data_IF_503894518628
#
_entry.id   IF_503894518628
#
_cell.length_a   1.000
_cell.length_b   1.000
_cell.length_c   1.000
_cell.angle_alpha   90.00
_cell.angle_beta   90.00
_cell.angle_gamma   90.00
#
_symmetry.space_group_name_H-M   'P 1'
#
loop_
_entity.id
_entity.type
_entity.pdbx_description
1 polymer ?
#
# COMPACT_ATOMS: atom_id res chain seq x y z
N UNK A 1 3.75 6.55 -33.00
CA UNK A 1 4.16 6.45 -31.59
C UNK A 1 2.81 6.11 -31.47
N UNK A 2 2.30 4.64 -30.32
CA UNK A 2 1.10 4.10 -30.19
C UNK A 2 0.76 4.41 -28.87
N UNK A 3 -0.43 5.26 -28.33
CA UNK A 3 -0.49 5.81 -27.08
C UNK A 3 -1.11 4.50 -26.63
N UNK A 4 -0.07 4.30 -25.58
CA UNK A 4 -0.47 3.13 -24.42
C UNK A 4 -1.72 3.71 -24.03
N UNK A 5 -2.30 2.62 -22.68
CA UNK A 5 -3.27 3.07 -21.86
C UNK A 5 -2.70 3.08 -20.92
N UNK A 6 -3.45 3.95 -20.13
CA UNK A 6 -2.73 3.69 -18.40
C UNK A 6 -4.58 3.52 -17.29
N UNK A 7 -4.16 2.33 -16.96
CA UNK A 7 -5.19 1.52 -16.01
C UNK A 7 -4.79 2.01 -14.60
N UNK A 8 -5.36 2.52 -13.78
CA UNK A 8 -5.51 2.11 -11.85
C UNK A 8 -5.87 0.91 -11.20
N UNK A 9 -5.77 0.53 -10.10
CA UNK A 9 -5.96 -0.68 -9.37
C UNK A 9 -5.62 0.41 -8.04
N UNK A 10 -6.85 0.50 -7.17
CA UNK A 10 -6.52 0.93 -5.94
C UNK A 10 -7.02 0.20 -4.80
N UNK A 11 -6.36 0.08 -3.73
CA UNK A 11 -6.85 -1.06 -3.03
C UNK A 11 -6.91 -0.10 -1.40
N UNK A 12 -8.24 -0.46 -0.97
CA UNK A 12 -8.10 0.51 0.70
C UNK A 12 -7.80 -0.81 1.45
N UNK A 13 -7.66 -0.09 3.08
CA UNK A 13 -7.61 -1.08 3.93
C UNK A 13 -9.34 -0.83 4.41
N UNK A 14 -9.55 -1.58 5.34
CA UNK A 14 -11.01 -1.70 5.97
C UNK A 14 -11.04 -0.54 6.97
N UNK A 15 -10.89 0.47 7.47
CA UNK A 15 -10.31 1.50 8.41
C UNK A 15 -11.12 2.58 7.23
N UNK A 16 -11.62 3.16 7.73
CA UNK A 16 -12.73 4.61 7.33
C UNK A 16 -11.66 5.51 6.88
N UNK A 17 -10.60 5.98 7.73
CA UNK A 17 -9.37 7.03 6.86
C UNK A 17 -8.91 6.27 5.75
N UNK A 18 -8.28 5.12 5.99
CA UNK A 18 -8.06 4.76 4.48
C UNK A 18 -8.70 4.32 3.23
N UNK A 19 -9.94 4.42 3.53
CA UNK A 19 -10.75 4.58 2.07
C UNK A 19 -10.90 6.12 2.01
N UNK A 20 -10.43 7.21 2.74
CA UNK A 20 -11.05 8.03 2.95
C UNK A 20 -9.61 8.90 1.88
N UNK A 21 -8.29 8.27 1.92
CA UNK A 21 -7.34 8.66 1.79
C UNK A 21 -6.96 7.64 0.43
N UNK A 22 -7.04 6.71 -0.22
CA UNK A 22 -6.97 6.53 -0.94
C UNK A 22 -8.55 6.98 -2.08
N UNK A 23 -10.00 7.50 -1.71
CA UNK A 23 -10.50 7.84 -2.24
C UNK A 23 -10.04 9.52 -2.97
N UNK A 24 -9.27 10.27 -1.94
CA UNK A 24 -8.76 11.73 -2.06
C UNK A 24 -7.65 11.07 -3.41
N UNK A 25 -6.82 10.15 -3.44
CA UNK A 25 -5.72 9.58 -4.59
C UNK A 25 -6.21 9.24 -5.73
N UNK A 26 -7.83 8.70 -5.33
CA UNK A 26 -8.46 8.52 -6.76
C UNK A 26 -9.13 9.76 -7.66
N UNK A 27 -9.79 10.68 -6.88
CA UNK A 27 -9.99 12.07 -7.41
C UNK A 27 -8.97 12.47 -8.18
N UNK A 28 -7.57 13.10 -7.09
CA UNK A 28 -6.14 13.17 -7.92
C UNK A 28 -6.28 12.61 -9.50
N UNK A 29 -6.53 11.04 -9.55
CA UNK A 29 -6.32 10.53 -11.01
C UNK A 29 -7.08 11.04 -11.53
N UNK A 30 -8.53 10.93 -11.55
CA UNK A 30 -9.96 11.23 -12.37
C UNK A 30 -9.96 12.74 -12.49
N UNK A 31 -9.55 13.99 -11.26
CA UNK A 31 -9.79 15.17 -12.19
C UNK A 31 -8.91 16.08 -11.94
N UNK A 32 -7.03 15.36 -12.02
CA UNK A 32 -6.03 15.93 -12.11
C UNK A 32 -5.29 15.50 -13.57
N UNK A 33 -5.53 14.30 -13.28
CA UNK A 33 -4.58 13.69 -14.67
C UNK A 33 -5.08 12.61 -15.06
N UNK A 34 -6.67 13.23 -15.52
CA UNK A 34 -7.35 12.74 -17.18
C UNK A 34 -7.66 11.30 -17.23
N UNK A 35 -7.35 10.25 -15.89
CA UNK A 35 -8.22 9.46 -15.98
C UNK A 35 -9.23 8.30 -16.39
N UNK A 36 -9.50 7.71 -17.27
CA UNK A 36 -10.59 7.23 -17.68
C UNK A 36 -11.20 6.99 -16.45
N UNK A 37 -12.54 6.99 -15.88
CA UNK A 37 -13.20 6.30 -14.94
C UNK A 37 -13.25 5.00 -15.26
N UNK A 38 -13.58 4.32 -16.31
CA UNK A 38 -13.37 2.98 -16.75
C UNK A 38 -12.49 2.21 -16.53
N UNK A 39 -11.42 2.98 -16.21
CA UNK A 39 -9.78 2.14 -15.81
C UNK A 39 -9.94 2.13 -14.78
N UNK A 40 -10.04 2.90 -14.12
CA UNK A 40 -9.93 3.46 -12.69
C UNK A 40 -10.57 2.26 -11.39
N UNK A 41 -10.17 1.41 -11.25
CA UNK A 41 -11.03 0.17 -9.83
C UNK A 41 -10.71 0.30 -8.67
N UNK A 42 -11.14 1.06 -7.72
CA UNK A 42 -11.19 0.78 -6.15
C UNK A 42 -11.77 -0.22 -5.63
N UNK A 43 -10.99 -0.77 -4.68
CA UNK A 43 -10.99 -2.18 -4.27
C UNK A 43 -11.60 -1.79 -2.49
N UNK A 44 -12.31 -2.16 -2.07
CA UNK A 44 -12.54 -1.32 -0.52
C UNK A 44 -11.91 -2.87 0.17
N UNK A 45 -11.07 -2.58 1.44
CA UNK A 45 -10.91 -3.56 2.19
C UNK A 45 -11.95 -4.12 3.14
N UNK A 46 -12.61 -3.17 3.51
CA UNK A 46 -14.54 -3.96 4.25
C UNK A 46 -15.18 -4.87 3.24
N UNK A 47 -14.79 -5.42 2.36
CA UNK A 47 -15.11 -6.80 1.62
C UNK A 47 -14.38 -8.07 2.08
N UNK A 48 -13.52 -7.88 2.52
CA UNK A 48 -12.99 -8.85 2.88
C UNK A 48 -11.41 -9.48 1.78
N UNK A 49 -10.18 -10.23 2.52
CA UNK A 49 -9.06 -10.48 1.56
C UNK A 49 -8.89 -11.14 0.40
N UNK A 50 -10.08 -12.06 0.66
CA UNK A 50 -10.30 -12.76 -0.41
C UNK A 50 -11.27 -12.20 -1.90
N UNK A 51 -11.85 -11.22 -1.77
CA UNK A 51 -12.45 -10.52 -2.14
C UNK A 51 -11.75 -9.82 -2.86
N UNK A 52 -10.70 -9.06 -2.25
CA UNK A 52 -9.94 -8.10 -2.74
C UNK A 52 -8.82 -9.03 -3.69
N UNK A 53 -8.10 -9.94 -3.40
CA UNK A 53 -7.43 -11.04 -4.03
C UNK A 53 -8.36 -11.21 -5.50
N UNK A 54 -9.45 -11.92 -5.43
CA UNK A 54 -10.64 -12.54 -6.51
C UNK A 54 -10.49 -11.19 -7.67
N UNK A 55 -10.76 -9.65 -7.07
CA UNK A 55 -11.05 -8.81 -7.82
C UNK A 55 -9.44 -8.26 -8.90
N UNK A 56 -8.94 -8.24 -8.06
CA UNK A 56 -7.21 -8.00 -8.43
C UNK A 56 -6.89 -8.60 -9.56
N UNK A 57 -7.10 -10.22 -9.64
CA UNK A 57 -6.87 -10.92 -10.53
C UNK A 57 -8.17 -10.72 -11.61
N UNK A 58 -8.82 -10.67 -11.43
CA UNK A 58 -9.92 -10.39 -12.53
C UNK A 58 -9.64 -8.80 -13.20
N UNK A 59 -8.83 -7.94 -12.31
CA UNK A 59 -8.82 -6.54 -12.96
C UNK A 59 -7.76 -7.07 -14.03
N UNK A 60 -6.37 -7.69 -13.61
CA UNK A 60 -5.34 -8.37 -14.51
C UNK A 60 -5.87 -9.06 -15.48
N UNK A 61 -6.72 -9.91 -15.52
CA UNK A 61 -7.17 -10.28 -16.78
C UNK A 61 -8.21 -9.64 -17.88
N UNK A 62 -8.69 -8.18 -17.33
CA UNK A 62 -9.21 -7.38 -18.30
C UNK A 62 -8.24 -6.55 -18.61
N UNK A 63 -7.04 -6.35 -18.18
CA UNK A 63 -6.09 -5.52 -18.64
C UNK A 63 -4.88 -6.72 -19.91
N UNK A 64 -5.10 -6.48 -21.00
CA UNK A 64 -4.53 -7.19 -21.89
C UNK A 64 -2.66 -7.60 -21.54
N UNK A 65 -2.79 -8.52 -21.24
CA UNK A 65 -1.54 -9.30 -21.20
C UNK A 65 -0.01 -9.16 -22.28
N UNK A 66 -0.56 -8.12 -23.20
CA UNK A 66 0.43 -7.78 -24.36
C UNK A 66 1.63 -6.47 -23.92
N UNK A 67 1.94 -6.24 -22.97
CA UNK A 67 2.75 -5.37 -22.67
C UNK A 67 2.56 -3.99 -23.04
N UNK A 68 1.04 -3.42 -23.42
CA UNK A 68 0.74 -2.38 -24.08
C UNK A 68 -0.07 -1.27 -23.17
N UNK A 69 -0.12 -1.89 -21.93
CA UNK A 69 -0.99 -1.17 -20.79
C UNK A 69 0.10 -0.85 -19.82
N UNK A 70 0.15 0.65 -18.96
CA UNK A 70 0.37 1.13 -18.03
C UNK A 70 -0.06 0.82 -17.04
N UNK A 71 0.08 0.27 -15.46
CA UNK A 71 -0.77 0.03 -14.68
C UNK A 71 -0.61 0.60 -13.10
N UNK A 72 -0.87 2.10 -13.10
CA UNK A 72 -0.96 2.43 -11.71
C UNK A 72 -1.47 1.44 -10.43
N UNK A 73 -1.19 1.05 -9.73
CA UNK A 73 -1.43 0.33 -8.13
C UNK A 73 -0.98 1.38 -6.97
N UNK A 74 -2.19 1.51 -6.22
CA UNK A 74 -1.48 2.49 -4.98
C UNK A 74 -2.65 1.71 -3.99
N UNK A 75 -1.97 1.34 -2.53
CA UNK A 75 -2.82 0.63 -1.40
C UNK A 75 -2.10 1.01 -0.40
N UNK A 76 -3.48 1.74 0.35
CA UNK A 76 -3.55 1.98 1.76
C UNK A 76 -3.85 1.47 2.71
N UNK A 77 -3.56 0.94 3.52
CA UNK A 77 -4.03 -0.10 4.31
C UNK A 77 -3.23 -0.38 5.48
N UNK A 78 -2.88 -1.71 5.80
CA UNK A 78 -2.33 -2.24 7.01
C UNK A 78 -0.99 -3.25 6.30
N UNK A 79 0.14 -3.53 6.77
CA UNK A 79 0.89 -4.09 6.34
C UNK A 79 1.88 -5.18 7.19
N UNK A 80 2.57 -5.74 6.87
CA UNK A 80 3.36 -6.64 7.54
C UNK A 80 4.41 -7.07 7.24
N UNK A 81 5.52 -7.72 7.50
CA UNK A 81 6.98 -7.61 6.29
C UNK A 81 6.32 -9.16 5.64
N UNK A 82 6.66 -8.96 4.74
CA UNK A 82 6.35 -9.35 3.10
C UNK A 82 5.17 -9.36 2.59
N UNK A 83 4.36 -8.40 3.11
CA UNK A 83 2.71 -8.30 2.91
C UNK A 83 1.65 -7.40 2.93
N UNK A 84 0.90 -7.47 2.29
CA UNK A 84 -0.42 -6.22 2.76
C UNK A 84 -1.67 -7.03 3.44
N UNK A 85 -2.09 -5.87 4.05
CA UNK A 85 -3.68 -6.56 4.40
C UNK A 85 -4.57 -5.43 4.70
N UNK A 86 -5.18 -5.48 3.27
CA UNK A 86 -6.25 -5.06 3.32
C UNK A 86 -7.79 -4.83 4.42
N UNK A 87 -7.91 -6.36 4.94
CA UNK A 87 -8.65 -6.24 6.45
C UNK A 87 -7.63 -6.37 7.74
N UNK A 88 -8.23 -5.71 8.26
CA UNK A 88 -8.00 -5.80 10.42
C UNK A 88 -8.43 -7.21 10.53
N UNK A 89 -7.35 -8.40 10.61
CA UNK A 89 -7.75 -9.08 11.42
C UNK A 89 -6.31 -8.47 12.04
N UNK A 90 -6.15 -8.59 13.61
CA UNK A 90 -4.60 -8.45 14.72
C UNK A 90 -3.84 -9.33 13.65
N UNK A 91 -2.78 -8.74 14.19
CA UNK A 91 -0.93 -8.97 13.25
C UNK A 91 -0.79 -10.71 13.64
N UNK A 92 -1.21 -10.35 14.74
CA UNK A 92 -1.06 -11.72 15.58
C UNK A 92 -1.87 -13.36 15.06
N UNK A 93 -2.81 -13.20 14.45
CA UNK A 93 -3.90 -14.07 14.14
C UNK A 93 -3.16 -14.75 13.03
N UNK A 94 -2.53 -16.41 13.14
CA UNK A 94 -1.78 -16.94 12.19
C UNK A 94 -2.91 -17.60 10.93
N UNK A 95 -4.18 -17.29 11.20
CA UNK A 95 -5.09 -17.55 10.20
C UNK A 95 -5.28 -16.20 8.62
N UNK A 96 -4.55 -16.93 8.10
CA UNK A 96 -4.61 -16.72 6.24
C UNK A 96 -5.22 -15.84 6.03
N UNK A 97 -4.75 -14.19 5.63
CA UNK A 97 -5.66 -13.56 4.91
C UNK A 97 -4.76 -12.19 4.31
N UNK A 98 -3.48 -12.39 5.04
CA UNK A 98 -2.36 -11.09 4.18
C UNK A 98 -2.23 -11.56 2.86
N UNK A 99 -2.15 -10.69 2.35
CA UNK A 99 -1.43 -10.76 0.30
C UNK A 99 -0.08 -10.85 0.23
N UNK A 100 0.44 -11.99 0.18
CA UNK A 100 1.96 -11.65 0.00
C UNK A 100 2.66 -11.09 -0.95
N UNK A 101 3.56 -10.15 -0.83
CA UNK A 101 4.34 -9.60 -1.68
C UNK A 101 4.74 -10.45 -3.29
N UNK A 102 4.95 -12.08 -2.82
CA UNK A 102 5.56 -12.61 -4.08
C UNK A 102 3.88 -13.11 -4.82
N UNK A 103 3.20 -12.91 -4.13
CA UNK A 103 2.08 -13.63 -4.96
C UNK A 103 1.41 -12.40 -5.84
N UNK A 104 1.48 -11.44 -5.70
CA UNK A 104 0.78 -10.43 -5.55
C UNK A 104 1.45 -9.91 -7.09
N UNK A 105 3.26 -10.18 -6.98
CA UNK A 105 4.45 -9.65 -7.72
C UNK A 105 3.75 -10.69 -8.76
N UNK A 106 3.45 -11.99 -9.05
CA UNK A 106 2.78 -12.81 -10.18
C UNK A 106 2.29 -12.33 -10.94
N UNK A 107 0.95 -11.86 -9.80
CA UNK A 107 -0.13 -11.36 -11.04
C UNK A 107 -0.26 -10.28 -11.79
N UNK A 108 0.99 -9.35 -11.09
CA UNK A 108 1.34 -8.33 -12.05
C UNK A 108 2.42 -8.38 -13.42
N UNK A 109 3.37 -9.58 -13.01
CA UNK A 109 4.31 -9.43 -14.05
C UNK A 109 4.13 -9.57 -15.49
N UNK A 110 2.53 -9.66 -15.94
CA UNK A 110 2.11 -10.09 -17.36
C UNK A 110 1.88 -8.53 -17.98
N UNK A 111 1.86 -7.57 -17.45
CA UNK A 111 1.75 -6.22 -17.38
C UNK A 111 3.03 -5.27 -18.66
N UNK A 112 2.91 -4.27 -19.07
CA UNK A 112 3.32 -3.34 -19.49
C UNK A 112 4.20 -2.82 -17.98
N UNK A 113 4.38 -1.54 -18.20
CA UNK A 113 4.66 -0.80 -16.89
C UNK A 113 4.17 -0.28 -15.57
N UNK A 114 4.65 -0.82 -14.84
CA UNK A 114 3.47 -0.69 -13.32
C UNK A 114 4.45 0.57 -12.27
N UNK A 115 3.74 1.05 -11.60
CA UNK A 115 3.75 2.08 -10.13
C UNK A 115 3.03 1.86 -9.44
N UNK A 116 4.01 1.14 -8.65
CA UNK A 116 3.28 0.51 -7.02
C UNK A 116 3.52 1.62 -5.71
N UNK A 117 2.51 2.25 -5.61
CA UNK A 117 2.86 3.31 -3.95
C UNK A 117 2.08 2.17 -2.97
N UNK A 118 3.14 1.86 -2.34
CA UNK A 118 2.46 0.99 -1.12
C UNK A 118 2.44 1.59 0.21
N UNK A 119 1.32 2.29 0.47
CA UNK A 119 1.18 2.99 1.58
C UNK A 119 0.82 1.74 3.11
N UNK A 120 1.59 1.71 4.05
CA UNK A 120 1.18 0.40 4.71
C UNK A 120 2.63 0.57 5.88
N UNK A 121 2.64 -0.14 6.96
CA UNK A 121 3.75 -0.27 7.80
C UNK A 121 4.18 -1.93 6.83
N UNK A 122 5.67 -1.34 7.17
CA UNK A 122 6.90 -2.27 6.38
C UNK A 122 6.75 -2.21 5.15
N UNK A 123 6.19 -1.39 4.14
CA UNK A 123 5.58 -1.41 2.82
C UNK A 123 6.90 -1.61 1.80
N UNK A 124 8.55 -1.21 2.29
CA UNK A 124 9.62 -1.31 1.75
C UNK A 124 9.74 -2.71 1.57
N UNK A 125 9.20 -3.80 2.16
CA UNK A 125 9.86 -5.08 2.67
C UNK A 125 8.67 -5.40 0.88
N UNK A 126 8.61 -5.11 0.26
CA UNK A 126 7.79 -5.51 -1.29
C UNK A 126 9.06 -5.40 -2.53
N UNK A 127 10.15 -4.49 -2.45
CA UNK A 127 10.97 -4.44 -2.73
C UNK A 127 11.85 -5.85 -3.10
N UNK A 128 12.18 -6.87 -1.93
CA UNK A 128 13.21 -7.68 -2.00
C UNK A 128 12.56 -9.03 -2.92
N UNK A 129 11.36 -9.02 -2.51
CA UNK A 129 10.49 -10.03 -3.11
C UNK A 129 10.48 -9.52 -5.06
N UNK A 130 9.84 -8.18 -4.93
CA UNK A 130 9.88 -8.05 -6.67
C UNK A 130 10.77 -8.35 -7.54
N UNK A 131 12.47 -7.67 -6.72
CA UNK A 131 13.44 -7.82 -7.73
C UNK A 131 13.68 -9.41 -8.14
N UNK A 132 13.25 -10.22 -7.08
CA UNK A 132 13.53 -12.02 -7.05
C UNK A 132 12.49 -12.50 -8.22
N UNK A 133 11.42 -11.87 -8.80
CA UNK A 133 10.78 -12.23 -9.62
C UNK A 133 11.11 -11.58 -10.90
N UNK A 134 11.81 -10.79 -10.84
CA UNK A 134 12.79 -9.75 -11.89
C UNK A 134 11.54 -8.87 -12.40
N UNK A 135 10.44 -8.44 -11.52
CA UNK A 135 9.72 -6.84 -11.91
C UNK A 135 10.72 -5.72 -11.69
N UNK A 136 11.67 -5.86 -10.67
CA UNK A 136 12.19 -4.79 -10.62
C UNK A 136 13.90 -4.47 -10.73
N UNK A 137 14.42 -3.59 -11.57
CA UNK A 137 13.98 -2.28 -12.21
C UNK A 137 12.86 -2.96 -13.54
N UNK A 138 13.26 -4.20 -14.23
CA UNK A 138 12.50 -3.83 -15.44
C UNK A 138 11.37 -3.99 -16.20
N UNK A 139 9.94 -3.63 -15.30
CA UNK A 139 8.64 -3.57 -15.45
C UNK A 139 8.12 -2.38 -14.41
N UNK A 140 9.03 -2.00 -13.72
CA UNK A 140 7.76 -1.13 -12.54
C UNK A 140 8.89 -0.06 -11.76
N UNK A 141 7.73 0.59 -10.83
CA UNK A 141 8.48 1.83 -10.25
C UNK A 141 7.93 1.15 -8.31
N UNK A 142 8.27 0.90 -7.83
CA UNK A 142 7.61 1.04 -6.46
C UNK A 142 8.09 2.02 -5.11
N UNK A 143 7.33 2.97 -5.09
CA UNK A 143 7.07 4.08 -3.90
C UNK A 143 6.62 3.75 -3.05
N UNK A 144 7.01 2.84 -1.94
CA UNK A 144 7.00 1.95 -0.70
C UNK A 144 7.00 3.50 0.74
N UNK A 145 5.83 3.62 1.64
CA UNK A 145 5.49 4.70 2.48
C UNK A 145 7.10 4.75 3.62
N UNK A 146 7.28 3.21 3.75
CA UNK A 146 8.23 2.84 5.32
C UNK A 146 9.34 1.91 4.68
N UNK A 147 10.36 2.03 5.52
CA UNK A 147 11.72 0.68 5.21
C UNK A 147 10.77 -0.80 5.61
N UNK A 148 11.74 -1.97 5.25
CA UNK A 148 10.87 -3.11 5.68
C UNK A 148 10.70 -3.93 6.85
N UNK A 149 11.58 -2.53 8.15
CA UNK A 149 11.20 -3.14 9.46
C UNK A 149 11.16 -1.80 10.09
N UNK A 150 10.49 -1.08 9.18
CA UNK A 150 9.56 0.41 10.61
C UNK A 150 8.01 0.34 10.13
N UNK A 151 7.48 1.12 10.82
CA UNK A 151 6.14 1.69 11.24
C UNK A 151 5.64 3.01 10.24
N UNK A 152 4.67 3.23 9.09
CA UNK A 152 4.42 4.57 8.70
C UNK A 152 3.24 5.27 9.58
N UNK A 153 3.48 6.40 9.52
CA UNK A 153 2.50 7.98 9.90
C UNK A 153 1.50 7.70 9.05
N UNK A 154 1.22 6.62 8.73
CA UNK A 154 -0.04 6.37 7.61
C UNK A 154 -0.45 7.92 6.34
N UNK A 155 -1.45 8.62 5.97
CA UNK A 155 -1.43 9.20 5.09
C UNK A 155 -1.36 10.56 4.71
N UNK A 156 -0.08 10.86 5.81
CA UNK A 156 1.01 12.18 5.79
C UNK A 156 1.62 11.73 4.01
N UNK A 157 2.16 10.48 4.20
CA UNK A 157 3.16 10.19 3.11
C UNK A 157 1.95 10.51 1.66
N UNK A 158 1.31 9.66 1.32
CA UNK A 158 0.31 9.91 0.17
C UNK A 158 0.13 11.34 -0.29
N UNK A 159 -0.08 12.20 0.75
CA UNK A 159 -0.79 13.30 0.80
C UNK A 159 1.14 14.07 0.31
N UNK A 160 1.74 14.09 1.04
CA UNK A 160 3.60 14.69 0.26
C UNK A 160 3.94 13.86 -1.25
N UNK A 161 3.29 12.73 -1.10
CA UNK A 161 3.54 12.08 -3.06
C UNK A 161 2.48 12.96 -3.69
N UNK A 162 1.20 13.28 -3.88
CA UNK A 162 0.50 13.67 -4.47
C UNK A 162 0.81 15.54 -4.51
N UNK A 163 0.88 15.90 -3.90
CA UNK A 163 1.63 17.17 -3.54
C UNK A 163 2.93 16.92 -4.56
N UNK A 164 3.87 16.17 -4.65
CA UNK A 164 5.28 16.27 -5.37
C UNK A 164 4.63 16.15 -6.62
N UNK A 165 3.81 15.00 -7.16
CA UNK A 165 3.77 14.65 -8.10
C UNK A 165 2.52 16.43 -9.19
N UNK A 166 1.82 16.72 -8.36
CA UNK A 166 1.09 17.98 -9.02
C UNK A 166 2.03 19.05 -9.26
N UNK A 167 3.10 19.24 -8.50
CA UNK A 167 4.46 20.18 -8.86
C UNK A 167 5.64 19.55 -10.08
N UNK A 168 5.02 18.52 -10.44
CA UNK A 168 5.78 17.95 -11.53
C UNK A 168 7.14 17.59 -11.23
N UNK A 169 7.12 16.96 -9.42
CA UNK A 169 8.63 16.72 -9.11
C UNK A 169 8.80 15.08 -8.83
N UNK A 170 9.56 14.86 -9.34
CA UNK A 170 9.75 12.99 -8.60
C UNK A 170 9.89 13.02 -7.23
N UNK A 171 9.02 12.33 -6.56
CA UNK A 171 8.51 12.29 -5.56
C UNK A 171 10.03 11.06 -5.18
N UNK A 172 11.45 12.02 -4.83
CA UNK A 172 12.46 11.88 -3.71
C UNK A 172 12.31 11.44 -2.67
N UNK A 173 13.36 10.22 -1.80
CA UNK A 173 13.71 10.12 -0.63
C UNK A 173 14.95 11.55 -0.04
N UNK A 174 13.74 12.29 0.64
CA UNK A 174 14.38 13.77 0.52
C UNK A 174 14.05 13.93 1.88
N UNK A 175 13.92 13.42 2.81
CA UNK A 175 13.97 13.46 4.24
C UNK A 175 13.08 12.28 5.27
N UNK A 176 13.56 11.93 6.12
CA UNK A 176 12.80 11.28 6.84
C UNK A 176 11.12 11.95 7.26
N UNK A 177 9.84 11.56 7.40
CA UNK A 177 9.07 11.84 8.04
C UNK A 177 8.97 11.48 9.39
N UNK A 178 8.57 12.43 10.17
CA UNK A 178 8.65 12.34 11.56
C UNK A 178 7.22 12.77 11.55
N UNK A 179 6.32 11.92 12.93
CA UNK A 179 5.43 11.96 13.83
C UNK A 179 5.19 11.70 15.05
N UNK A 180 3.82 11.58 15.49
CA UNK A 180 3.17 10.98 16.78
C UNK A 180 2.23 9.55 16.21
N UNK A 181 2.18 8.85 16.78
CA UNK A 181 1.32 7.37 16.51
C UNK A 181 1.12 6.67 16.97
N UNK A 182 -0.08 5.88 17.16
CA UNK A 182 -0.51 5.19 18.29
C UNK A 182 -0.57 3.55 18.16
N UNK A 183 0.46 3.20 19.19
CA UNK A 183 0.90 1.71 18.96
C UNK A 183 -0.33 1.21 20.23
N UNK A 184 -1.45 0.17 19.53
CA UNK A 184 -2.20 -0.21 19.86
C UNK A 184 -1.94 -1.71 20.10
N UNK A 185 -1.67 -2.38 21.53
CA UNK A 185 -1.37 -3.92 21.86
C UNK A 185 -2.41 -4.18 22.94
N UNK A 186 -1.99 -5.69 22.69
CA UNK A 186 -3.30 -5.93 24.16
C UNK A 186 -2.19 -6.36 25.04
N UNK A 187 -2.46 -6.04 26.46
CA UNK A 187 -1.95 -5.81 27.68
C UNK A 187 -2.29 -6.80 28.64
N UNK A 188 -2.09 -7.69 29.08
CA UNK A 188 -2.28 -8.61 30.37
C UNK A 188 -3.18 -8.21 31.75
N UNK A 189 -3.65 -8.26 31.85
CA UNK A 189 -5.03 -7.45 33.04
C UNK A 189 -4.21 -8.82 34.18
N UNK A 190 -4.05 -8.43 35.20
CA UNK A 190 -3.06 -9.20 35.94
C UNK A 190 -3.79 -9.09 37.29
N UNK A 191 -4.55 -10.04 37.84
CA UNK A 191 -5.16 -9.99 39.34
C UNK A 191 -4.09 -10.02 40.39
N UNK A 192 -4.39 -8.59 41.15
CA UNK A 192 -3.31 -8.78 42.25
C UNK A 192 -3.23 -9.78 43.69
N UNK A 193 -4.38 -10.41 43.72
CA UNK A 193 -5.01 -11.02 44.45
C UNK A 193 -4.61 -12.20 44.77
N UNK A 194 -4.05 -12.77 43.67
CA UNK A 194 -3.91 -14.24 43.48
C UNK A 194 -2.50 -14.54 44.06
N UNK A 195 -2.05 -15.66 44.53
CA UNK A 195 -0.52 -15.78 45.47
C UNK A 195 -0.15 -17.20 44.62
N UNK A 196 0.94 -16.85 43.70
CA UNK A 196 1.66 -17.97 42.94
C UNK A 196 0.69 -18.47 41.48
N UNK A 197 1.99 -18.15 40.22
CA UNK A 197 1.24 -19.28 39.01
C UNK A 197 0.58 -18.56 37.69
N UNK A 198 -0.79 -18.29 37.98
CA UNK A 198 -1.72 -17.82 36.60
C UNK A 198 -2.44 -16.43 37.18
N UNK A 199 -1.74 -15.52 36.54
CA UNK A 199 -2.63 -14.34 36.90
C UNK A 199 -3.10 -13.72 35.84
N UNK A 200 -3.34 -13.97 34.58
CA UNK A 200 -3.84 -13.17 33.93
C UNK A 200 -5.71 -13.51 33.38
N UNK A 201 -5.95 -12.55 34.25
CA UNK A 201 -7.55 -13.22 33.93
C UNK A 201 -8.57 -12.23 32.77
N UNK A 202 -7.50 -11.40 32.02
CA UNK A 202 -7.92 -11.03 30.88
C UNK A 202 -6.86 -10.52 30.28
N UNK A 203 -7.51 -9.48 28.84
CA UNK A 203 -6.39 -8.78 28.00
C UNK A 203 -7.39 -7.29 28.24
N UNK A 204 -6.54 -6.22 28.08
CA UNK A 204 -6.95 -4.58 27.78
C UNK A 204 -6.48 -4.33 26.62
N UNK A 205 -7.27 -4.17 25.70
CA UNK A 205 -6.74 -3.04 24.62
C UNK A 205 -5.70 -1.99 25.08
N UNK A 206 -4.82 -1.23 25.21
CA UNK A 206 -3.98 -0.19 25.39
C UNK A 206 -3.42 0.27 24.30
N UNK A 207 -3.48 1.84 24.04
CA UNK A 207 -2.75 2.57 23.10
C UNK A 207 -1.67 3.45 24.19
N UNK A 208 -0.43 3.37 23.02
CA UNK A 208 0.07 4.58 23.41
C UNK A 208 0.88 5.20 22.40
N UNK A 209 0.95 6.55 22.59
CA UNK A 209 1.51 7.31 21.49
C UNK A 209 3.21 7.39 21.40
N UNK A 210 3.81 7.20 20.23
CA UNK A 210 5.13 6.70 20.46
C UNK A 210 5.41 7.63 19.36
N UNK A 211 6.45 8.23 19.56
CA UNK A 211 7.40 8.82 18.35
C UNK A 211 7.56 7.64 17.18
N UNK A 212 6.88 8.05 15.86
CA UNK A 212 7.47 7.69 14.08
C UNK A 212 8.31 8.23 13.50
N UNK A 213 9.49 7.72 13.50
CA UNK A 213 10.20 8.05 12.20
C UNK A 213 10.02 7.33 10.81
N UNK A 214 9.60 7.75 10.02
CA UNK A 214 9.18 7.07 8.48
C UNK A 214 10.43 7.39 7.76
N UNK A 215 10.87 6.70 6.42
CA UNK A 215 11.17 6.92 5.80
C UNK A 215 11.13 6.14 4.16
N UNK A 216 10.40 6.95 3.91
CA UNK A 216 10.23 6.73 1.96
C UNK A 216 11.21 5.93 1.45
N UNK A 217 10.41 4.71 0.74
CA UNK A 217 12.06 3.82 0.04
C UNK A 217 10.93 3.87 -1.44
N UNK A 218 11.87 4.03 -2.27
CA UNK A 218 12.17 3.90 -3.89
C UNK A 218 12.79 2.98 -4.73
N UNK A 219 12.14 2.36 -5.31
CA UNK A 219 12.81 1.25 -6.38
C UNK A 219 12.51 0.88 -7.30
N UNK A 220 12.92 0.76 -8.55
CA UNK A 220 12.83 0.61 -10.16
C UNK A 220 13.02 1.45 -10.80
N UNK A 221 12.27 2.08 -12.32
CA UNK A 221 12.79 2.79 -13.07
C UNK A 221 11.65 3.93 -12.66
N UNK A 222 12.32 5.04 -13.45
CA UNK A 222 11.66 6.44 -13.32
C UNK A 222 10.16 6.41 -14.31
N UNK A 223 9.16 6.27 -13.58
CA UNK A 223 7.69 6.16 -14.16
C UNK A 223 7.08 7.21 -13.29
N UNK A 224 7.33 8.37 -12.96
CA UNK A 224 6.68 9.59 -12.15
C UNK A 224 5.52 10.35 -13.62
N UNK A 225 6.49 10.00 -14.83
CA UNK A 225 5.32 10.37 -15.88
C UNK A 225 4.21 9.78 -16.30
N UNK A 226 3.72 8.84 -15.45
CA UNK A 226 2.64 8.14 -15.82
C UNK A 226 1.50 8.72 -14.66
N UNK A 227 2.31 9.77 -13.56
CA UNK A 227 1.73 10.06 -12.63
C UNK A 227 2.10 11.97 -12.33
N UNK A 228 1.93 12.41 -13.62
CA UNK A 228 2.12 13.70 -13.75
C UNK A 228 1.00 14.49 -14.87
N UNK A 229 0.40 15.36 -14.50
CA UNK A 229 -0.37 15.88 -15.23
C UNK A 229 0.18 16.35 -16.76
N UNK A 230 0.15 15.53 -18.06
CA UNK A 230 -0.30 16.23 -19.31
C UNK A 230 -0.33 17.51 -19.62
N UNK A 231 0.43 18.35 -19.89
CA UNK A 231 -0.31 19.75 -20.38
C UNK A 231 -0.38 19.22 -22.12
N UNK A 232 -2.01 19.15 -22.04
CA UNK A 232 -2.27 18.94 -23.37
C UNK A 232 -3.18 20.68 -23.67
#
# INVERSE_FOLDING_TARGET
>A
MVMRETYALLISGNGQHFTDDIKNFQLFLLDELDFNPKKVRLLLGSNGNNYIFEQTESFFKDVKSDGTHDVVIAHRGHGGIGNFSPVDEVAFSRTREAISYEEFGKLISHHGDFVFINDCCYSGSVIKPFKKIDLLPKNGLVLASARPDEYSLGGNYQNQLVEAFRIRREYRRRKPIEGEGDLEYMRPIVDPTCKKGEYVVGYRKVSKTIKIVQHPMRSGKTLDHLLFKDNK
#
